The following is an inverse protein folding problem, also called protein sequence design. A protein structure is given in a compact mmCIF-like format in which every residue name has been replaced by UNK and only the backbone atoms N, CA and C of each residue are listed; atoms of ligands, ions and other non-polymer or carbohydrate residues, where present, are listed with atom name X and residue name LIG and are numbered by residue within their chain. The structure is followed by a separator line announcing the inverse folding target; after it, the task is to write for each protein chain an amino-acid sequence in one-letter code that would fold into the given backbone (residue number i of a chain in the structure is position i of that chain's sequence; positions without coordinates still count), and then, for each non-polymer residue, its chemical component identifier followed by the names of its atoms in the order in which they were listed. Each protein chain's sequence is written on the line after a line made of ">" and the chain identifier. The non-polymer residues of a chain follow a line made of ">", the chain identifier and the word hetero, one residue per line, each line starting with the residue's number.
data_IF_170996591686
#
_entry.id   IF_170996591686
#
_cell.length_a   1.000
_cell.length_b   1.000
_cell.length_c   1.000
_cell.angle_alpha   90.00
_cell.angle_beta   90.00
_cell.angle_gamma   90.00
#
_symmetry.space_group_name_H-M   'P 1'
#
loop_
_entity.id
_entity.type
_entity.pdbx_description
1 polymer ?
#
# COMPACT_ATOMS: atom_id res chain seq x y z
N UNK A 1 5.31 -20.50 11.85
CA UNK A 1 4.69 -21.12 11.98
C UNK A 1 3.58 -20.45 11.89
N UNK A 2 2.68 -20.10 12.95
CA UNK A 2 1.68 -19.47 13.79
C UNK A 2 1.36 -18.62 13.21
N UNK A 3 2.25 -17.56 13.06
CA UNK A 3 2.83 -15.99 12.49
C UNK A 3 2.16 -15.90 10.93
N UNK A 4 3.06 -16.78 10.23
CA UNK A 4 2.61 -17.50 8.85
C UNK A 4 1.50 -17.33 8.49
N UNK A 5 0.33 -18.02 9.33
CA UNK A 5 -0.37 -18.50 8.87
C UNK A 5 -1.42 -17.46 9.11
N UNK A 6 -1.22 -16.89 10.18
CA UNK A 6 -2.05 -15.56 10.79
C UNK A 6 -1.88 -14.64 9.53
N UNK A 7 -0.79 -14.11 9.39
CA UNK A 7 -0.76 -13.52 8.39
C UNK A 7 -1.23 -13.17 6.70
N UNK A 8 -1.01 -14.68 6.40
CA UNK A 8 -1.96 -15.07 5.13
C UNK A 8 -3.39 -14.98 5.16
N UNK A 9 -3.47 -15.58 6.36
CA UNK A 9 -4.91 -15.13 6.55
C UNK A 9 -5.71 -13.30 6.67
N UNK A 10 -4.86 -12.80 7.55
CA UNK A 10 -5.26 -11.04 7.06
C UNK A 10 -4.84 -10.65 5.67
N UNK A 11 -3.77 -11.04 5.11
CA UNK A 11 -3.45 -10.91 3.63
C UNK A 11 -4.43 -10.93 2.86
N UNK A 12 -5.26 -12.22 2.91
CA UNK A 12 -6.31 -12.85 2.45
C UNK A 12 -7.95 -12.23 2.50
N UNK A 13 -7.82 -11.65 3.53
CA UNK A 13 -9.05 -10.77 3.99
C UNK A 13 -8.88 -9.84 3.74
N UNK A 14 -7.66 -8.56 3.66
CA UNK A 14 -7.81 -7.79 3.29
C UNK A 14 -7.78 -7.30 1.33
N UNK A 15 -7.24 -8.11 0.77
CA UNK A 15 -7.27 -8.89 -0.41
C UNK A 15 -8.66 -8.87 -0.89
N UNK A 16 -9.97 -9.31 -0.28
CA UNK A 16 -10.96 -9.49 -0.32
C UNK A 16 -12.08 -8.28 -0.41
N UNK A 17 -11.58 -6.96 0.38
CA UNK A 17 -12.37 -5.73 0.07
C UNK A 17 -11.99 -5.33 -1.47
N UNK A 18 -10.68 -4.65 -1.92
CA UNK A 18 -10.40 -4.24 -3.07
C UNK A 18 -10.52 -4.78 -4.12
N UNK A 19 -10.52 -6.75 -4.22
CA UNK A 19 -11.31 -7.48 -5.21
C UNK A 19 -12.57 -7.40 -5.44
N UNK A 20 -13.76 -7.59 -4.36
CA UNK A 20 -14.96 -7.42 -4.39
C UNK A 20 -15.45 -5.63 -5.11
N UNK A 21 -14.63 -5.07 -4.84
CA UNK A 21 -15.42 -3.16 -5.16
C UNK A 21 -14.74 -2.99 -6.74
N UNK A 22 -13.64 -3.54 -7.12
CA UNK A 22 -12.99 -3.94 -8.63
C UNK A 22 -13.85 -4.99 -9.35
N UNK A 23 -14.48 -5.70 -8.47
CA UNK A 23 -15.26 -6.74 -9.34
C UNK A 23 -17.05 -6.19 -9.83
N UNK A 24 -17.15 -5.50 -8.68
CA UNK A 24 -18.79 -4.66 -9.07
C UNK A 24 -18.47 -3.69 -9.88
N UNK A 25 -17.61 -2.96 -9.83
CA UNK A 25 -16.93 -2.01 -10.84
C UNK A 25 -17.32 -2.20 -12.23
N UNK A 26 -16.48 -3.97 -12.48
CA UNK A 26 -16.83 -4.09 -14.10
C UNK A 26 -17.89 -4.79 -13.98
N UNK A 27 -18.31 -5.25 -13.51
CA UNK A 27 -19.64 -5.97 -13.84
C UNK A 27 -21.03 -4.74 -13.89
N UNK A 28 -21.01 -3.68 -13.05
CA UNK A 28 -21.61 -1.93 -13.33
C UNK A 28 -21.51 -1.83 -14.77
N UNK A 29 -19.78 -1.57 -15.19
CA UNK A 29 -19.71 -1.02 -16.25
C UNK A 29 -20.33 -1.75 -17.60
N UNK A 30 -19.79 -3.39 -17.15
CA UNK A 30 -20.37 -4.16 -18.39
C UNK A 30 -22.07 -4.68 -18.78
N UNK A 31 -22.50 -4.10 -17.69
CA UNK A 31 -23.92 -4.73 -17.86
C UNK A 31 -24.37 -3.19 -18.45
N UNK A 32 -23.54 -2.14 -18.81
CA UNK A 32 -24.46 -0.69 -19.01
C UNK A 32 -24.84 -0.46 -17.90
N UNK A 33 -24.87 -0.56 -16.71
CA UNK A 33 -25.87 0.40 -15.73
C UNK A 33 -25.17 1.07 -15.37
N UNK A 34 -24.00 1.92 -15.81
CA UNK A 34 -23.33 2.78 -15.79
C UNK A 34 -23.13 3.57 -17.12
N UNK A 35 -23.80 4.51 -17.86
CA UNK A 35 -24.08 5.12 -18.94
C UNK A 35 -23.12 6.48 -19.02
N UNK A 36 -22.73 7.37 -17.98
CA UNK A 36 -22.22 8.55 -18.06
C UNK A 36 -21.22 9.11 -17.48
N UNK A 37 -20.38 9.72 -18.22
CA UNK A 37 -19.06 9.75 -18.59
C UNK A 37 -18.19 9.80 -16.93
N UNK A 38 -18.81 10.52 -16.22
CA UNK A 38 -18.33 11.83 -15.23
C UNK A 38 -18.66 10.23 -14.24
N UNK A 39 -19.58 9.43 -14.49
CA UNK A 39 -19.45 7.97 -13.43
C UNK A 39 -18.54 7.05 -13.86
N UNK A 40 -18.53 6.82 -14.83
CA UNK A 40 -17.72 5.86 -15.42
C UNK A 40 -15.79 6.26 -15.19
N UNK A 41 -15.82 7.65 -15.25
CA UNK A 41 -14.89 7.93 -15.19
C UNK A 41 -13.97 7.99 -13.46
N UNK A 42 -14.92 8.50 -12.55
CA UNK A 42 -14.97 8.11 -10.83
C UNK A 42 -15.28 6.59 -10.99
N UNK A 43 -15.61 5.74 -11.22
CA UNK A 43 -15.80 4.20 -11.44
C UNK A 43 -14.30 3.69 -11.76
N UNK A 44 -13.52 4.07 -12.96
CA UNK A 44 -12.21 3.71 -13.22
C UNK A 44 -11.27 3.73 -12.19
N UNK A 45 -11.34 5.44 -12.22
CA UNK A 45 -10.27 6.01 -10.94
C UNK A 45 -10.30 4.63 -9.61
N UNK A 46 -11.44 4.55 -9.42
CA UNK A 46 -11.94 3.73 -7.68
C UNK A 46 -11.10 2.39 -8.49
N UNK A 47 -11.49 1.96 -9.19
CA UNK A 47 -11.08 0.65 -9.90
C UNK A 47 -9.36 0.22 -9.69
N UNK A 48 -8.90 1.67 -10.55
CA UNK A 48 -7.12 2.13 -10.42
C UNK A 48 -6.42 1.80 -9.05
N UNK A 49 -7.06 2.47 -8.20
CA UNK A 49 -6.70 2.90 -6.73
C UNK A 49 -6.76 1.14 -6.17
N UNK A 50 -8.12 0.61 -6.37
CA UNK A 50 -7.82 -0.73 -5.64
C UNK A 50 -7.21 -1.93 -6.11
N UNK A 51 -6.74 -1.58 -7.44
CA UNK A 51 -5.88 -2.79 -7.83
C UNK A 51 -4.38 -2.18 -7.56
N UNK A 52 -4.22 -1.16 -7.07
CA UNK A 52 -2.70 -0.64 -6.67
C UNK A 52 -2.83 -1.23 -5.14
N UNK A 53 -4.16 -0.37 -4.84
CA UNK A 53 -4.19 -1.40 -3.21
C UNK A 53 -3.61 -2.94 -3.02
N UNK A 54 -4.34 -3.64 -4.14
CA UNK A 54 -4.05 -5.19 -4.23
C UNK A 54 -2.70 -5.41 -4.81
N UNK A 55 -2.08 -4.87 -5.34
CA UNK A 55 -0.86 -4.60 -5.81
C UNK A 55 0.14 -4.53 -4.50
N UNK A 56 0.28 -3.46 -4.02
CA UNK A 56 1.13 -3.51 -2.45
C UNK A 56 0.84 -4.84 -1.80
N UNK A 57 -0.35 -5.01 -1.21
CA UNK A 57 -0.58 -6.55 -0.57
C UNK A 57 0.15 -7.46 -1.02
N UNK A 58 0.20 -7.45 -2.22
CA UNK A 58 1.34 -8.52 -3.02
C UNK A 58 2.46 -8.53 -2.69
N UNK A 59 3.02 -7.15 -2.65
CA UNK A 59 4.33 -7.05 -2.96
C UNK A 59 4.52 -7.13 -0.86
N UNK A 60 3.81 -6.87 -0.45
CA UNK A 60 4.25 -7.20 1.22
C UNK A 60 4.07 -8.52 1.53
N UNK A 61 3.35 -9.26 0.78
CA UNK A 61 3.31 -10.92 1.04
C UNK A 61 4.96 -11.63 0.45
N UNK A 62 5.19 -11.23 -0.85
CA UNK A 62 6.48 -11.82 -1.42
C UNK A 62 7.57 -11.16 -0.80
N UNK A 63 8.31 -9.76 0.08
CA UNK A 63 8.87 -9.42 0.37
C UNK A 63 8.85 -10.50 1.95
N UNK A 64 7.80 -10.77 2.67
CA UNK A 64 7.94 -11.60 3.15
C UNK A 64 8.21 -13.07 3.50
N UNK A 65 7.86 -13.71 1.88
CA UNK A 65 8.22 -14.85 1.51
C UNK A 65 9.88 -14.94 1.75
N UNK A 66 10.28 -13.58 0.60
CA UNK A 66 11.47 -13.80 1.19
C UNK A 66 12.62 -13.34 2.45
N UNK A 67 12.19 -12.60 3.17
CA UNK A 67 12.14 -12.63 4.82
C UNK A 67 12.42 -14.28 5.57
N UNK A 68 11.20 -15.11 5.26
CA UNK A 68 10.97 -16.29 5.85
C UNK A 68 12.19 -17.21 5.35
N UNK A 69 12.19 -17.18 3.99
CA UNK A 69 13.59 -17.85 3.46
C UNK A 69 14.97 -17.34 3.96
N UNK A 70 14.94 -16.54 4.41
CA UNK A 70 16.69 -16.54 5.09
C UNK A 70 17.08 -15.02 3.61
N UNK A 71 16.30 -15.00 2.23
CA UNK A 71 16.97 -14.07 1.15
C UNK A 71 17.37 -12.89 1.89
N UNK A 72 16.83 -12.56 2.71
CA UNK A 72 17.52 -10.83 3.33
C UNK A 72 18.96 -10.74 3.39
N UNK A 73 19.43 -10.55 2.58
CA UNK A 73 20.93 -10.07 2.91
C UNK A 73 20.98 -8.86 3.09
N UNK A 74 20.94 -8.20 4.14
CA UNK A 74 20.94 -6.79 4.91
C UNK A 74 22.46 -6.46 4.15
N UNK A 75 22.50 -5.64 3.38
CA UNK A 75 23.72 -4.62 3.15
C UNK A 75 24.08 -3.60 4.30
N UNK A 76 24.75 -3.35 5.20
CA UNK A 76 24.93 -2.62 6.15
C UNK A 76 25.87 -1.69 5.87
N UNK A 77 25.79 -0.51 6.39
CA UNK A 77 26.76 1.02 5.87
C UNK A 77 25.82 1.70 6.74
N UNK A 78 27.22 2.36 6.92
CA UNK A 78 27.21 3.83 7.94
C UNK A 78 26.21 4.69 7.18
N UNK A 79 25.25 5.32 7.92
CA UNK A 79 24.30 6.23 7.40
C UNK A 79 23.85 7.09 8.10
N UNK A 80 23.94 8.16 8.30
CA UNK A 80 23.84 9.53 8.84
C UNK A 80 21.70 9.32 9.32
N UNK A 81 21.92 9.08 10.57
CA UNK A 81 20.58 9.24 11.04
C UNK A 81 19.30 10.51 10.93
N UNK A 82 20.22 11.63 10.96
CA UNK A 82 19.39 12.86 10.53
C UNK A 82 18.63 12.41 8.61
N UNK A 83 19.37 11.86 7.93
CA UNK A 83 19.14 12.27 6.53
C UNK A 83 17.92 11.13 6.51
N UNK A 84 18.23 10.15 7.08
CA UNK A 84 16.97 9.09 7.18
C UNK A 84 15.52 9.31 7.32
N UNK A 85 15.93 10.42 8.87
CA UNK A 85 14.81 11.26 9.19
C UNK A 85 14.23 12.18 8.52
N UNK A 86 14.60 12.68 7.92
CA UNK A 86 14.48 13.88 6.62
C UNK A 86 13.97 13.63 5.17
N UNK A 87 14.47 12.57 5.19
CA UNK A 87 13.97 11.85 3.45
C UNK A 87 12.80 10.77 4.01
N UNK A 88 12.38 10.43 4.96
CA UNK A 88 10.93 9.83 6.18
C UNK A 88 10.19 11.19 6.08
N UNK A 89 10.52 12.47 6.61
CA UNK A 89 9.47 13.58 7.03
C UNK A 89 9.04 13.72 5.38
N UNK A 90 10.37 13.50 4.17
CA UNK A 90 9.70 14.54 3.13
C UNK A 90 8.66 13.38 2.45
N UNK A 91 8.88 11.77 2.38
CA UNK A 91 7.90 10.54 1.67
C UNK A 91 6.75 11.16 2.09
N UNK A 92 6.33 11.34 3.25
CA UNK A 92 5.13 11.70 3.90
C UNK A 92 4.41 12.77 3.85
N UNK A 93 5.26 13.70 3.49
CA UNK A 93 5.03 15.31 3.71
C UNK A 93 3.53 15.31 2.96
N UNK A 94 3.24 14.97 1.72
CA UNK A 94 2.13 15.63 1.39
C UNK A 94 0.78 14.71 2.12
N UNK A 95 1.19 13.45 2.27
CA UNK A 95 -0.11 12.29 2.96
C UNK A 95 -0.77 13.18 4.40
N UNK A 96 0.44 13.45 4.98
CA UNK A 96 0.66 14.55 6.12
C UNK A 96 -0.36 15.92 6.35
N UNK A 97 -0.12 16.47 5.04
CA UNK A 97 -1.11 17.53 4.82
C UNK A 97 -2.43 17.56 4.49
N UNK A 98 -2.43 16.49 3.59
CA UNK A 98 -4.06 16.13 3.00
C UNK A 98 -4.44 15.54 4.13
N UNK A 99 -4.12 14.76 5.69
CA UNK A 99 -4.61 14.89 6.25
C UNK A 99 -4.71 15.51 7.41
N UNK A 100 -4.15 16.67 7.29
CA UNK A 100 -3.86 17.76 8.54
C UNK A 100 -2.95 17.56 9.68
N UNK A 101 -1.81 16.80 9.42
CA UNK A 101 -1.11 16.36 10.78
C UNK A 101 0.02 16.82 10.25
N UNK A 102 0.69 17.10 11.60
CA UNK A 102 2.42 17.89 11.43
C UNK A 102 3.36 16.60 12.03
N UNK A 103 4.26 16.75 10.83
CA UNK A 103 5.40 15.76 11.13
C UNK A 103 6.28 16.73 11.63
N UNK A 104 7.27 16.03 12.63
CA UNK A 104 8.78 16.36 13.21
C UNK A 104 9.53 15.24 13.67
N UNK A 105 10.74 15.60 12.95
CA UNK A 105 11.71 15.09 13.60
C UNK A 105 13.05 15.11 14.09
N UNK A 106 13.69 14.87 15.09
CA UNK A 106 14.87 15.19 15.78
C UNK A 106 15.59 14.04 15.80
N UNK A 107 17.26 14.47 15.39
CA UNK A 107 18.05 13.71 15.83
C UNK A 107 19.31 13.83 16.85
N UNK A 108 19.60 13.05 17.72
CA UNK A 108 20.62 13.49 18.11
C UNK A 108 21.85 13.92 17.40
N UNK A 109 23.26 15.01 17.28
CA UNK A 109 24.12 14.54 16.70
C UNK A 109 24.71 13.86 16.71
N UNK A 110 25.34 12.71 15.85
CA UNK A 110 25.67 11.79 15.68
C UNK A 110 27.56 12.18 15.42
#
# INVERSE_FOLDING_TARGET
>A
EKLRRDLIAWVGHDLRTPLASVRAIVEALADGIVDDPETTARYLRTAKRDIGALAGLIDDLFDMAQMDAGGLRLERGYNAISDLISDTLESFGRSAVERGVTLSGLAAPG
#
